data_IF_520973753417
#
_entry.id   IF_520973753417
#
_cell.length_a   1.000
_cell.length_b   1.000
_cell.length_c   1.000
_cell.angle_alpha   90.00
_cell.angle_beta   90.00
_cell.angle_gamma   90.00
#
_symmetry.space_group_name_H-M   'P 1'
#
loop_
_entity.id
_entity.type
_entity.pdbx_description
1 polymer ?
#
# COMPACT_ATOMS: atom_id res chain seq x y z
N UNK A 1 -12.48 -67.71 -25.04
CA UNK A 1 -13.34 -66.59 -24.16
C UNK A 1 -13.02 -66.35 -22.66
N UNK A 2 -13.23 -65.36 -21.89
CA UNK A 2 -12.88 -65.00 -20.66
C UNK A 2 -11.01 -64.43 -20.99
N UNK A 3 -10.84 -62.93 -20.49
CA UNK A 3 -11.13 -62.83 -18.95
C UNK A 3 -10.52 -60.68 -19.28
N UNK A 4 -11.56 -60.07 -19.20
CA UNK A 4 -12.15 -58.88 -17.68
C UNK A 4 -10.73 -57.93 -17.81
N UNK A 5 -11.64 -57.01 -18.58
CA UNK A 5 -11.19 -55.71 -18.60
C UNK A 5 -11.28 -54.93 -16.42
N UNK A 6 -10.04 -54.83 -16.29
CA UNK A 6 -9.52 -54.22 -15.08
C UNK A 6 -8.35 -53.62 -14.77
N UNK A 7 -8.10 -52.29 -15.88
CA UNK A 7 -6.99 -50.96 -16.07
C UNK A 7 -7.54 -49.98 -15.74
N UNK A 8 -9.14 -49.26 -15.81
CA UNK A 8 -9.37 -47.93 -15.92
C UNK A 8 -9.56 -47.66 -14.67
N UNK A 9 -9.42 -47.76 -13.40
CA UNK A 9 -10.01 -47.39 -12.36
C UNK A 9 -9.22 -46.47 -11.50
N UNK A 10 -7.36 -46.78 -11.75
CA UNK A 10 -6.61 -46.00 -10.88
C UNK A 10 -6.17 -44.68 -11.49
N UNK A 11 -6.64 -44.94 -12.80
CA UNK A 11 -6.54 -43.08 -13.56
C UNK A 11 -7.48 -42.12 -13.02
N UNK A 12 -8.38 -42.65 -12.19
CA UNK A 12 -9.39 -41.60 -11.56
C UNK A 12 -8.85 -41.01 -10.47
N UNK A 13 -8.47 -41.83 -9.73
CA UNK A 13 -8.15 -41.48 -8.20
C UNK A 13 -7.18 -40.64 -7.97
N UNK A 14 -5.78 -40.52 -9.14
CA UNK A 14 -4.61 -39.69 -9.21
C UNK A 14 -5.08 -38.10 -9.18
N UNK A 15 -6.07 -37.92 -10.38
CA UNK A 15 -6.59 -36.83 -10.47
C UNK A 15 -7.08 -35.61 -9.55
N UNK A 16 -8.20 -36.82 -8.47
CA UNK A 16 -8.87 -36.48 -7.46
C UNK A 16 -7.76 -35.24 -6.27
N UNK A 17 -7.27 -36.23 -6.44
CA UNK A 17 -6.20 -35.91 -5.12
C UNK A 17 -5.44 -34.57 -5.36
N UNK A 18 -4.76 -34.01 -6.73
CA UNK A 18 -3.84 -32.68 -7.39
C UNK A 18 -4.84 -31.63 -7.10
N UNK A 19 -6.42 -31.69 -7.61
CA UNK A 19 -7.39 -30.78 -7.10
C UNK A 19 -7.49 -29.97 -5.74
N UNK A 20 -7.23 -31.14 -4.80
CA UNK A 20 -7.62 -30.81 -3.61
C UNK A 20 -6.27 -29.72 -2.97
N UNK A 21 -5.02 -29.80 -3.54
CA UNK A 21 -4.00 -29.38 -2.78
C UNK A 21 -4.22 -27.67 -3.16
N UNK A 22 -5.33 -27.01 -3.97
CA UNK A 22 -6.28 -25.55 -3.09
C UNK A 22 -5.98 -25.39 -1.62
N UNK A 23 -5.09 -26.07 -1.08
CA UNK A 23 -4.77 -25.45 0.55
C UNK A 23 -5.34 -24.07 0.62
N UNK A 24 -6.88 -24.05 1.35
CA UNK A 24 -6.85 -22.74 1.75
C UNK A 24 -6.03 -22.33 3.47
N UNK A 25 -5.54 -21.63 2.94
CA UNK A 25 -4.26 -20.62 3.61
C UNK A 25 -5.41 -19.57 3.95
N UNK A 26 -5.70 -19.26 4.34
CA UNK A 26 -6.77 -18.58 5.79
C UNK A 26 -6.29 -18.15 7.15
N UNK A 27 -5.09 -18.26 6.90
CA UNK A 27 -4.54 -17.91 8.49
C UNK A 27 -4.58 -16.51 8.75
N UNK A 28 -6.20 -15.99 9.04
CA UNK A 28 -5.88 -14.29 9.07
C UNK A 28 -6.05 -14.18 10.69
N UNK A 29 -5.91 -15.08 11.18
CA UNK A 29 -6.22 -14.90 12.28
C UNK A 29 -4.54 -14.53 13.42
N UNK A 30 -3.95 -13.74 12.98
CA UNK A 30 -3.69 -12.84 13.89
C UNK A 30 -2.90 -11.60 13.47
N UNK A 31 -4.19 -10.72 13.43
CA UNK A 31 -3.91 -9.36 12.91
C UNK A 31 -3.34 -8.95 14.33
N UNK A 32 -1.98 -8.45 14.27
CA UNK A 32 -1.28 -8.16 15.03
C UNK A 32 -1.90 -6.83 14.89
N UNK A 33 -2.30 -5.65 15.91
CA UNK A 33 -3.16 -5.04 16.13
C UNK A 33 -2.28 -3.85 15.49
N UNK A 34 -2.11 -3.23 14.32
CA UNK A 34 -1.72 -2.27 13.71
C UNK A 34 -1.63 -0.83 14.81
N UNK A 35 -0.24 -0.70 15.19
CA UNK A 35 -0.59 0.36 15.66
C UNK A 35 -1.36 1.75 15.08
N UNK A 36 -2.32 2.06 15.85
CA UNK A 36 -3.53 2.82 14.94
C UNK A 36 -2.34 4.14 14.06
N UNK A 37 -3.13 4.51 13.23
CA UNK A 37 -2.98 5.58 13.11
C UNK A 37 -2.56 7.00 14.30
N UNK A 38 -1.51 7.38 13.80
CA UNK A 38 -1.09 8.45 15.09
C UNK A 38 -2.25 9.47 15.51
N UNK A 39 -2.84 10.12 16.51
CA UNK A 39 -3.95 10.69 16.33
C UNK A 39 -3.53 11.60 15.37
N UNK A 40 -5.07 11.53 14.94
CA UNK A 40 -5.42 12.95 13.99
C UNK A 40 -5.44 13.78 14.85
N UNK A 41 -4.21 14.77 14.50
CA UNK A 41 -4.67 16.32 15.04
C UNK A 41 -5.62 16.59 14.92
N UNK A 42 -6.79 16.33 15.62
CA UNK A 42 -7.99 16.76 16.36
C UNK A 42 -7.03 18.14 16.84
N UNK A 43 -7.62 19.09 15.83
CA UNK A 43 -7.19 20.55 16.97
C UNK A 43 -5.90 20.52 17.55
N UNK A 44 -5.01 20.45 17.25
CA UNK A 44 -3.48 21.12 17.48
C UNK A 44 -4.06 22.52 16.92
N UNK A 45 -4.34 23.59 17.99
CA UNK A 45 -4.44 25.14 17.77
C UNK A 45 -2.78 25.36 17.51
N UNK A 46 -2.59 24.98 15.93
CA UNK A 46 -0.69 25.69 15.43
C UNK A 46 -1.47 26.88 15.34
N UNK A 47 -0.80 27.71 16.94
CA UNK A 47 -0.50 29.28 16.52
C UNK A 47 0.37 29.46 15.65
N UNK A 48 0.66 29.23 14.45
CA UNK A 48 1.22 29.21 12.72
C UNK A 48 0.87 29.51 11.96
N UNK A 49 1.52 30.48 10.83
CA UNK A 49 0.43 30.86 9.72
C UNK A 49 -0.29 29.60 9.26
N UNK A 50 -1.59 29.74 8.88
CA UNK A 50 -2.84 28.53 8.22
C UNK A 50 -1.97 27.81 7.63
N UNK A 51 -1.30 26.53 7.49
CA UNK A 51 -1.05 25.70 7.02
C UNK A 51 -2.37 25.11 6.10
N UNK A 52 -2.85 25.11 5.48
CA UNK A 52 -3.43 24.57 4.79
C UNK A 52 -2.89 22.88 4.78
N UNK A 53 -3.90 22.37 5.49
CA UNK A 53 -3.82 20.97 5.72
C UNK A 53 -3.25 20.36 4.52
N UNK A 54 -1.96 19.55 4.66
CA UNK A 54 -1.48 18.63 3.23
C UNK A 54 -2.13 17.58 3.42
N UNK A 55 -2.49 17.43 2.01
CA UNK A 55 -3.04 15.85 1.78
C UNK A 55 -1.77 14.87 1.83
N UNK A 56 -2.17 13.54 1.92
CA UNK A 56 -1.02 12.62 2.30
C UNK A 56 -0.08 11.63 1.08
N UNK A 57 -1.77 11.72 -0.16
CA UNK A 57 -1.37 11.51 -1.19
C UNK A 57 -1.77 12.37 -2.59
N UNK A 58 -1.00 12.78 -3.46
CA UNK A 58 -1.31 13.87 -4.35
C UNK A 58 -1.15 13.03 -6.01
N UNK A 59 -1.82 13.41 -6.75
CA UNK A 59 -1.42 12.96 -8.31
C UNK A 59 -1.17 13.47 -8.76
N UNK A 60 0.20 13.73 -9.96
CA UNK A 60 1.00 14.72 -10.73
C UNK A 60 -0.46 15.33 -11.44
N UNK A 61 -0.68 16.49 -11.95
CA UNK A 61 -1.25 17.19 -12.72
C UNK A 61 -0.59 17.78 -13.72
N UNK A 62 -1.01 18.41 -14.91
CA UNK A 62 -0.26 19.32 -15.97
C UNK A 62 0.16 20.09 -15.46
N UNK A 63 1.36 20.27 -15.35
CA UNK A 63 2.53 21.46 -15.26
C UNK A 63 3.80 20.65 -13.90
N UNK A 64 3.26 19.72 -13.63
CA UNK A 64 3.82 18.67 -12.20
C UNK A 64 5.09 18.83 -12.55
N UNK A 65 5.87 19.22 -11.27
CA UNK A 65 7.09 19.17 -11.43
C UNK A 65 8.38 18.57 -10.61
N UNK A 66 8.73 17.38 -10.74
CA UNK A 66 9.43 16.42 -10.19
C UNK A 66 10.98 16.35 -10.58
N UNK A 67 11.44 16.16 -9.62
CA UNK A 67 13.30 16.23 -9.17
C UNK A 67 13.70 14.72 -9.12
N UNK A 68 14.73 14.37 -9.26
CA UNK A 68 15.51 13.00 -8.95
C UNK A 68 16.34 13.23 -8.20
N UNK A 69 16.06 12.46 -7.39
CA UNK A 69 17.22 11.97 -5.95
C UNK A 69 18.25 11.72 -5.97
N UNK A 70 19.51 11.68 -5.60
CA UNK A 70 20.36 10.79 -6.00
C UNK A 70 20.60 9.28 -5.36
N UNK A 71 19.59 8.81 -4.67
CA UNK A 71 19.33 7.33 -5.36
C UNK A 71 18.13 6.70 -5.89
N UNK A 72 17.98 7.98 -6.92
CA UNK A 72 17.34 7.53 -8.45
C UNK A 72 15.83 7.41 -7.96
N UNK A 73 15.38 7.64 -6.82
CA UNK A 73 14.06 7.97 -6.73
C UNK A 73 13.53 9.51 -7.08
N UNK A 74 12.17 9.43 -7.70
CA UNK A 74 11.74 10.90 -8.17
C UNK A 74 11.15 11.15 -6.34
N UNK A 75 10.98 12.85 -6.90
CA UNK A 75 10.43 13.57 -5.50
C UNK A 75 9.46 14.74 -6.49
N UNK A 76 8.82 15.04 -5.54
CA UNK A 76 7.96 16.52 -5.50
C UNK A 76 8.32 17.31 -4.43
N UNK A 77 8.34 18.54 -4.70
CA UNK A 77 8.38 19.43 -3.35
C UNK A 77 7.38 20.56 -3.56
N UNK A 78 6.44 20.57 -2.80
CA UNK A 78 4.93 21.65 -2.97
C UNK A 78 5.87 22.93 -2.81
N UNK A 79 4.74 24.17 -2.62
CA UNK A 79 5.18 24.95 -2.61
C UNK A 79 5.06 25.46 -1.32
N UNK A 80 4.34 24.85 0.15
CA UNK A 80 4.72 24.82 1.27
C UNK A 80 5.98 23.56 2.05
N UNK A 81 6.91 23.61 1.04
CA UNK A 81 8.17 22.77 1.58
C UNK A 81 7.56 21.22 1.93
N UNK A 82 6.80 20.51 1.68
CA UNK A 82 6.58 19.54 2.16
C UNK A 82 7.06 18.51 0.72
N UNK A 83 7.84 17.39 0.89
CA UNK A 83 8.27 16.24 0.31
C UNK A 83 7.49 15.34 -0.24
N UNK A 84 7.53 14.72 -1.34
CA UNK A 84 6.46 13.88 -1.61
C UNK A 84 7.19 12.47 -2.83
N UNK A 85 7.26 11.68 -2.10
CA UNK A 85 7.90 10.84 -2.76
C UNK A 85 6.89 10.11 -3.89
N UNK A 86 7.79 9.91 -5.43
CA UNK A 86 7.08 9.04 -7.01
C UNK A 86 6.99 7.47 -6.38
N UNK A 87 5.36 7.31 -6.17
CA UNK A 87 5.22 5.72 -6.24
C UNK A 87 5.01 4.72 -7.81
N UNK A 88 5.23 3.85 -7.48
CA UNK A 88 4.85 2.96 -9.10
C UNK A 88 3.62 3.01 -9.44
N UNK A 89 2.52 3.43 -8.69
CA UNK A 89 1.18 3.74 -9.55
C UNK A 89 1.04 5.51 -9.87
N UNK A 90 2.18 5.75 -10.32
CA UNK A 90 1.74 7.36 -10.70
C UNK A 90 1.69 8.48 -9.87
N UNK A 91 1.28 7.62 -8.31
CA UNK A 91 1.25 8.86 -7.12
C UNK A 91 2.32 9.36 -6.39
N UNK A 92 1.90 10.40 -5.70
CA UNK A 92 3.07 10.77 -4.86
C UNK A 92 2.73 11.14 -3.18
N UNK A 93 3.70 10.32 -2.64
CA UNK A 93 3.70 9.99 -0.80
C UNK A 93 3.64 10.97 -0.29
N UNK A 94 3.49 11.39 0.98
CA UNK A 94 3.94 12.25 1.77
C UNK A 94 5.26 11.59 2.16
N UNK A 95 6.45 12.24 2.36
CA UNK A 95 7.53 11.97 3.46
C UNK A 95 7.10 11.80 4.75
N UNK A 96 7.40 10.61 5.45
CA UNK A 96 6.89 10.15 7.05
C UNK A 96 7.22 11.37 7.66
N UNK A 97 8.57 12.28 7.76
CA UNK A 97 9.18 12.94 8.36
C UNK A 97 7.81 14.06 8.29
N UNK A 98 6.98 14.65 7.31
CA UNK A 98 5.83 15.26 7.10
C UNK A 98 4.19 15.02 7.24
N UNK A 99 3.99 13.53 8.04
CA UNK A 99 3.08 12.92 8.55
C UNK A 99 2.23 13.91 9.27
N UNK A 100 3.04 14.82 10.40
CA UNK A 100 2.47 15.53 11.62
C UNK A 100 1.63 16.60 11.34
N UNK A 101 2.44 17.18 9.58
CA UNK A 101 1.75 18.26 9.44
C UNK A 101 0.00 17.95 8.11
N UNK A 102 -0.02 16.77 7.97
CA UNK A 102 -1.14 16.70 7.17
C UNK A 102 -2.83 16.38 7.90
N UNK A 103 -3.44 16.59 7.05
CA UNK A 103 -4.53 16.05 7.48
C UNK A 103 -5.32 14.92 6.55
N UNK A 104 -5.55 13.81 7.08
CA UNK A 104 -6.04 13.00 6.46
C UNK A 104 -7.19 12.07 7.36
N UNK A 105 -7.66 11.48 6.04
CA UNK A 105 -8.59 10.46 6.56
C UNK A 105 -8.15 8.92 7.00
N UNK A 106 -8.84 8.01 7.56
CA UNK A 106 -8.39 7.23 8.13
C UNK A 106 -7.90 5.81 7.03
N UNK A 107 -9.00 5.95 5.55
CA UNK A 107 -8.52 5.80 4.66
C UNK A 107 -7.16 5.99 3.87
N UNK A 108 -7.18 7.26 3.96
CA UNK A 108 -6.19 7.67 3.23
C UNK A 108 -4.66 7.31 3.83
N UNK A 109 -4.72 7.53 4.84
CA UNK A 109 -3.42 7.30 5.80
C UNK A 109 -3.04 5.32 5.76
N UNK A 110 -4.33 4.34 5.68
CA UNK A 110 -4.13 3.17 5.21
C UNK A 110 -3.70 2.85 3.59
N UNK A 111 -3.84 3.70 2.77
CA UNK A 111 -2.94 3.96 1.41
C UNK A 111 -2.00 4.21 1.53
N UNK A 112 -1.66 5.56 2.14
CA UNK A 112 -0.17 6.25 2.25
C UNK A 112 0.74 4.86 2.93
N UNK A 113 0.16 4.66 4.31
CA UNK A 113 0.69 3.41 4.79
C UNK A 113 1.10 2.23 3.75
N UNK A 114 0.31 1.44 2.59
CA UNK A 114 0.73 0.44 2.15
C UNK A 114 1.24 0.80 1.26
N UNK A 115 1.37 2.25 0.76
CA UNK A 115 2.50 2.10 -0.60
C UNK A 115 3.46 3.40 -0.48
N UNK A 116 4.06 4.20 0.72
CA UNK A 116 5.00 4.93 0.84
C UNK A 116 6.12 3.95 0.95
N UNK A 117 5.99 2.93 2.30
CA UNK A 117 7.26 1.65 2.14
C UNK A 117 8.13 1.44 0.95
N UNK A 118 7.37 1.81 -0.52
CA UNK A 118 7.94 1.70 -1.30
C UNK A 118 8.62 3.22 -2.49
N UNK A 119 8.23 3.90 -1.97
CA UNK A 119 8.39 5.33 -2.68
C UNK A 119 9.59 6.10 -1.53
N UNK A 120 9.93 5.56 -0.28
CA UNK A 120 11.19 6.14 0.08
C UNK A 120 12.15 5.12 0.68
N UNK A 121 12.83 4.66 0.17
CA UNK A 121 14.15 3.69 0.26
C UNK A 121 15.32 5.00 0.20
#
# INVERSE_FOLDING_TARGET
MKRTFTLSSAAVFVVAVLLTSCGHSRVWANKKKDPGPPPVAANRSYNGPSHAAAPLIISPTPGFTMARHSNGQYFHRGPQGLLYWKGYDNRFYLDRNYINRASYSNFEYKEWKRYSRHSSK
#
